data_IF_997477049549
#
_entry.id   IF_997477049549
#
_cell.length_a   1.000
_cell.length_b   1.000
_cell.length_c   1.000
_cell.angle_alpha   90.00
_cell.angle_beta   90.00
_cell.angle_gamma   90.00
#
_symmetry.space_group_name_H-M   'P 1'
#
loop_
_entity.id
_entity.type
_entity.pdbx_description
1 polymer ?
#
# COMPACT_ATOMS: atom_id res chain seq x y z
N UNK A 1 22.85 -13.42 -11.06
CA UNK A 1 21.12 -13.04 -11.05
C UNK A 1 20.41 -12.33 -11.89
N UNK A 2 19.86 -12.61 -13.05
CA UNK A 2 19.19 -12.03 -13.81
C UNK A 2 18.01 -10.84 -12.34
N UNK A 3 18.78 -9.79 -12.24
CA UNK A 3 17.67 -9.13 -11.43
C UNK A 3 15.93 -8.76 -12.67
N UNK A 4 15.18 -9.27 -12.04
CA UNK A 4 14.02 -8.81 -13.13
C UNK A 4 13.59 -7.66 -12.98
N UNK A 5 13.10 -7.42 -14.19
CA UNK A 5 12.01 -5.98 -14.31
C UNK A 5 11.57 -5.25 -12.75
N UNK A 6 12.36 -4.27 -12.75
CA UNK A 6 11.62 -3.43 -11.86
C UNK A 6 10.52 -3.30 -11.87
N UNK A 7 9.25 -3.46 -11.47
CA UNK A 7 7.94 -2.84 -11.47
C UNK A 7 7.72 -2.57 -10.18
N UNK A 8 6.89 -1.07 -10.07
CA UNK A 8 6.29 -0.13 -9.36
C UNK A 8 5.45 -1.06 -8.19
N UNK A 9 5.45 -1.05 -6.88
CA UNK A 9 4.81 -1.83 -6.17
C UNK A 9 2.86 -1.26 -6.24
N UNK A 10 2.87 0.00 -7.02
CA UNK A 10 1.58 -0.39 -6.59
C UNK A 10 0.79 -0.89 -7.93
N UNK A 11 1.50 -0.97 -9.06
CA UNK A 11 1.11 -1.78 -10.53
C UNK A 11 1.04 -3.59 -9.79
N UNK A 12 1.68 -3.25 -9.13
CA UNK A 12 1.55 -4.74 -8.37
C UNK A 12 0.63 -5.40 -7.66
N UNK A 13 -0.01 -4.08 -6.95
CA UNK A 13 -1.24 -4.33 -6.41
C UNK A 13 -2.66 -4.21 -7.19
N UNK A 14 -2.14 -3.54 -8.18
CA UNK A 14 -3.58 -2.52 -9.20
C UNK A 14 -3.93 -4.22 -10.07
N UNK A 15 -3.50 -5.63 -10.12
CA UNK A 15 -3.72 -6.68 -10.46
C UNK A 15 -4.44 -7.52 -9.17
N UNK A 16 -4.92 -6.86 -8.31
CA UNK A 16 -6.13 -7.35 -7.22
C UNK A 16 -7.05 -6.83 -7.37
N UNK A 17 -8.10 -7.93 -7.14
CA UNK A 17 -9.96 -7.81 -7.04
C UNK A 17 -9.87 -6.76 -5.84
N UNK A 18 -10.57 -5.42 -5.54
CA UNK A 18 -10.79 -4.80 -4.22
C UNK A 18 -12.40 -5.54 -4.16
N UNK A 19 -12.51 -5.94 -3.50
CA UNK A 19 -13.97 -6.65 -2.80
C UNK A 19 -14.26 -5.40 -2.21
N UNK A 20 -13.99 -4.02 -1.22
CA UNK A 20 -14.76 -3.03 -0.60
C UNK A 20 -15.97 -2.56 -1.12
N UNK A 21 -16.21 -1.56 -0.54
CA UNK A 21 -17.69 -1.44 -0.94
C UNK A 21 -17.17 -0.08 -1.78
N UNK A 22 -16.99 0.38 -3.09
CA UNK A 22 -16.43 1.19 -3.77
C UNK A 22 -17.49 2.80 -2.84
N UNK A 23 -18.65 2.70 -2.57
CA UNK A 23 -19.32 3.77 -1.72
C UNK A 23 -18.38 4.63 -0.38
N UNK A 24 -17.60 3.29 0.28
CA UNK A 24 -17.17 3.50 1.51
C UNK A 24 -15.42 3.42 1.73
N UNK A 25 -15.07 3.59 0.80
CA UNK A 25 -13.36 3.67 0.51
C UNK A 25 -12.97 4.96 0.00
N UNK A 26 -12.27 5.29 0.59
CA UNK A 26 -11.49 6.72 0.44
C UNK A 26 -10.45 6.53 -0.68
N UNK A 27 -9.27 5.57 -0.71
CA UNK A 27 -8.24 5.40 -1.45
C UNK A 27 -8.52 3.75 -2.23
N UNK A 28 -8.00 3.84 -3.41
CA UNK A 28 -7.64 2.71 -3.88
C UNK A 28 -7.20 1.51 -3.32
N UNK A 29 -7.26 0.16 -3.62
CA UNK A 29 -6.79 -0.57 -2.77
C UNK A 29 -5.30 -0.71 -2.94
N UNK A 30 -4.68 -0.47 -4.37
CA UNK A 30 -3.25 -0.72 -4.68
C UNK A 30 -2.61 0.83 -3.64
N UNK A 31 -3.05 1.70 -3.84
CA UNK A 31 -2.11 2.74 -2.81
C UNK A 31 -2.28 2.59 -1.36
N UNK A 32 -3.14 1.80 -1.16
CA UNK A 32 -3.46 1.78 0.49
C UNK A 32 -2.41 0.46 1.10
N UNK A 33 -2.24 -0.47 -0.05
CA UNK A 33 -1.67 -1.64 0.10
C UNK A 33 -0.39 -1.53 0.21
N UNK A 34 0.49 -0.24 -0.95
CA UNK A 34 1.70 0.23 -1.25
C UNK A 34 1.93 1.31 0.20
N UNK A 35 1.16 1.89 0.69
CA UNK A 35 1.07 2.33 1.74
C UNK A 35 1.95 1.51 3.24
N UNK A 36 0.98 0.44 3.40
CA UNK A 36 1.04 -0.27 4.61
C UNK A 36 2.26 -1.01 4.67
N UNK A 37 3.03 -1.36 3.37
CA UNK A 37 4.06 -2.11 2.97
C UNK A 37 5.08 -1.23 2.90
N UNK A 38 5.59 -0.10 2.75
CA UNK A 38 6.02 1.12 2.75
C UNK A 38 6.66 0.95 4.45
N UNK A 39 5.03 1.28 5.46
CA UNK A 39 5.01 1.50 6.65
C UNK A 39 5.68 0.82 7.24
N UNK A 40 5.13 -0.95 6.97
CA UNK A 40 5.81 -2.03 8.00
C UNK A 40 7.27 -2.37 7.52
N UNK A 41 7.71 -1.86 6.28
CA UNK A 41 9.33 -2.11 5.99
C UNK A 41 9.98 -0.93 6.70
N UNK A 42 9.29 0.40 7.02
CA UNK A 42 9.76 1.34 7.90
C UNK A 42 9.90 1.41 9.37
N UNK A 43 9.62 -0.07 10.15
CA UNK A 43 9.35 -0.44 11.53
C UNK A 43 8.00 0.26 11.94
N UNK A 44 6.80 0.21 11.09
CA UNK A 44 5.58 0.05 11.53
C UNK A 44 5.09 -0.99 12.24
N UNK A 45 4.37 -1.35 13.30
CA UNK A 45 4.26 -2.08 14.25
C UNK A 45 2.48 -2.22 14.12
N UNK A 46 1.77 -1.76 13.98
CA UNK A 46 0.72 -1.84 14.32
C UNK A 46 -0.83 -0.46 12.61
N UNK A 47 -1.52 -1.01 12.81
CA UNK A 47 -2.36 -0.33 11.74
C UNK A 47 -2.67 1.61 12.24
N UNK A 48 -2.44 1.71 13.45
CA UNK A 48 -2.35 3.37 14.09
C UNK A 48 -0.59 3.68 13.61
N UNK A 49 0.21 3.36 13.58
CA UNK A 49 1.65 3.49 13.13
C UNK A 49 1.22 3.81 11.48
N UNK A 50 1.33 2.73 10.68
CA UNK A 50 0.67 2.85 9.23
C UNK A 50 -0.19 3.97 8.71
N UNK A 51 -0.93 4.10 9.72
CA UNK A 51 -1.76 5.19 9.29
C UNK A 51 -1.28 6.76 9.92
N UNK A 52 -0.51 7.29 10.31
CA UNK A 52 0.59 8.24 10.88
C UNK A 52 1.43 8.21 9.68
N UNK A 53 2.55 6.89 9.66
CA UNK A 53 3.41 7.27 8.65
C UNK A 53 2.54 7.88 7.37
N UNK A 54 1.38 7.62 6.80
CA UNK A 54 0.65 7.69 5.47
C UNK A 54 0.49 9.05 5.88
N UNK A 55 0.06 9.67 6.89
CA UNK A 55 -0.40 11.50 6.83
C UNK A 55 0.76 12.08 6.81
N UNK A 56 1.95 11.62 6.90
CA UNK A 56 3.54 12.36 7.46
C UNK A 56 3.79 12.42 6.08
N UNK A 57 3.54 11.58 5.20
CA UNK A 57 4.54 11.55 3.98
C UNK A 57 3.71 12.55 2.77
N UNK A 58 2.34 12.68 2.93
CA UNK A 58 1.44 13.26 2.41
C UNK A 58 1.07 14.84 3.01
#
# INVERSE_FOLDING_TARGET
METGKLIDMVEVFEGLEDWRNAQQTRHPLSELLTVAVCAVLSGADDFEDISQWGRIKL
#
